data_IF_376444086862
#
_entry.id   IF_376444086862
#
_cell.length_a   1.000
_cell.length_b   1.000
_cell.length_c   1.000
_cell.angle_alpha   90.00
_cell.angle_beta   90.00
_cell.angle_gamma   90.00
#
_symmetry.space_group_name_H-M   'P 1'
#
loop_
_entity.id
_entity.type
_entity.pdbx_description
1 polymer ?
#
# COMPACT_ATOMS: atom_id res chain seq x y z
N UNK A 1 1.02 -21.60 4.31
CA UNK A 1 0.86 -21.02 2.82
C UNK A 1 1.68 -19.61 3.08
N UNK A 2 1.29 -18.69 3.69
CA UNK A 2 1.81 -17.17 3.76
C UNK A 2 3.59 -17.50 4.08
N UNK A 3 3.86 -18.20 5.10
CA UNK A 3 5.37 -18.75 5.08
C UNK A 3 6.03 -19.21 3.74
N UNK A 4 5.43 -20.18 3.11
CA UNK A 4 5.76 -20.84 2.03
C UNK A 4 6.10 -20.23 0.81
N UNK A 5 4.77 -18.83 0.49
CA UNK A 5 4.77 -17.99 -0.41
C UNK A 5 6.10 -16.65 -0.34
N UNK A 6 6.19 -16.39 1.11
CA UNK A 6 7.27 -15.54 1.83
C UNK A 6 8.54 -16.13 1.54
N UNK A 7 9.34 -17.70 1.73
CA UNK A 7 10.13 -18.23 1.50
C UNK A 7 10.21 -18.68 -0.16
N UNK A 8 9.43 -18.47 -1.10
CA UNK A 8 9.22 -18.52 -2.39
C UNK A 8 10.11 -17.51 -3.23
N UNK A 9 9.46 -16.36 -2.43
CA UNK A 9 9.45 -14.97 -2.92
C UNK A 9 10.73 -14.39 -2.92
N UNK A 10 11.21 -14.34 -1.48
CA UNK A 10 12.78 -14.35 -0.77
C UNK A 10 13.68 -15.03 -1.76
N UNK A 11 13.46 -16.07 -2.31
CA UNK A 11 14.53 -17.20 -2.50
C UNK A 11 14.20 -17.04 -4.32
N UNK A 12 13.57 -16.20 -4.93
CA UNK A 12 13.14 -15.90 -6.39
C UNK A 12 14.42 -15.38 -7.14
N UNK A 13 15.24 -14.35 -6.81
CA UNK A 13 16.46 -13.74 -7.01
C UNK A 13 17.26 -14.84 -7.79
N UNK A 14 17.73 -15.49 -6.37
CA UNK A 14 18.72 -16.88 -6.52
C UNK A 14 18.22 -18.18 -7.35
N UNK A 15 16.55 -18.38 -7.42
CA UNK A 15 16.69 -19.58 -8.28
C UNK A 15 17.07 -20.05 -9.44
N UNK A 16 17.82 -18.53 -10.39
CA UNK A 16 17.93 -19.12 -11.75
C UNK A 16 19.46 -18.63 -11.91
N UNK A 17 19.94 -17.49 -10.84
CA UNK A 17 21.67 -16.81 -10.35
C UNK A 17 22.37 -17.76 -11.70
N UNK A 18 22.64 -17.25 -12.11
CA UNK A 18 24.22 -17.87 -12.99
C UNK A 18 24.84 -18.06 -12.08
N UNK A 19 25.95 -19.18 -12.21
CA UNK A 19 26.83 -19.15 -10.85
C UNK A 19 28.16 -18.48 -12.03
N UNK A 20 28.23 -16.82 -11.47
CA UNK A 20 28.84 -15.97 -12.38
C UNK A 20 29.97 -15.63 -10.66
N UNK A 21 31.12 -15.76 -11.07
CA UNK A 21 32.13 -15.16 -10.40
C UNK A 21 31.77 -13.44 -10.09
N UNK A 22 31.89 -12.72 -9.01
CA UNK A 22 31.52 -11.30 -8.69
C UNK A 22 32.69 -10.91 -9.81
N UNK A 23 33.55 -11.08 -10.11
CA UNK A 23 34.07 -10.24 -11.13
C UNK A 23 33.87 -10.53 -12.83
N UNK A 24 32.81 -11.31 -13.09
CA UNK A 24 32.26 -11.29 -14.12
C UNK A 24 31.38 -10.87 -14.25
N UNK A 25 30.46 -10.39 -12.99
CA UNK A 25 28.76 -9.93 -12.74
C UNK A 25 29.44 -8.62 -12.94
N UNK A 26 29.95 -7.82 -12.16
CA UNK A 26 31.04 -6.67 -12.32
C UNK A 26 31.47 -5.92 -14.07
N UNK A 27 31.76 -7.31 -14.41
CA UNK A 27 32.20 -6.87 -15.86
C UNK A 27 30.80 -6.82 -16.56
N UNK A 28 29.63 -7.35 -16.47
CA UNK A 28 28.87 -7.48 -17.58
C UNK A 28 27.96 -6.20 -16.91
N UNK A 29 27.87 -6.00 -15.75
CA UNK A 29 27.15 -4.72 -15.08
C UNK A 29 27.87 -3.63 -15.68
N UNK A 30 29.18 -3.42 -15.88
CA UNK A 30 29.90 -2.11 -16.76
C UNK A 30 29.51 -2.39 -17.77
N UNK A 31 29.59 -3.44 -18.79
CA UNK A 31 29.23 -3.30 -20.22
C UNK A 31 27.71 -2.87 -20.55
N UNK A 32 27.11 -2.96 -19.98
CA UNK A 32 25.22 -2.87 -20.11
C UNK A 32 25.34 -1.08 -20.14
N UNK A 33 26.02 -0.60 -18.42
CA UNK A 33 25.88 0.27 -18.17
C UNK A 33 26.86 1.55 -19.29
N UNK A 34 27.82 0.94 -19.96
CA UNK A 34 28.76 2.07 -20.27
C UNK A 34 28.22 2.66 -21.69
N UNK A 35 26.88 2.49 -22.17
CA UNK A 35 26.15 3.13 -23.52
C UNK A 35 25.71 4.15 -22.69
N UNK A 36 25.03 4.19 -21.02
CA UNK A 36 24.30 5.02 -20.48
C UNK A 36 25.09 6.84 -20.77
N UNK A 37 24.62 7.22 -21.55
CA UNK A 37 25.03 8.59 -21.50
C UNK A 37 24.21 9.91 -21.08
N UNK A 38 23.54 9.30 -19.76
CA UNK A 38 23.26 10.24 -19.02
C UNK A 38 23.58 11.72 -18.41
N UNK A 39 23.69 12.61 -18.81
CA UNK A 39 24.33 13.36 -17.63
C UNK A 39 23.24 14.48 -17.56
N UNK A 40 22.73 14.68 -15.89
CA UNK A 40 21.61 14.97 -15.50
C UNK A 40 22.39 16.63 -15.51
N UNK A 41 21.60 17.71 -15.38
CA UNK A 41 22.02 19.15 -15.46
C UNK A 41 22.36 19.25 -13.98
N UNK A 42 22.84 20.30 -13.41
CA UNK A 42 23.47 20.64 -12.47
C UNK A 42 22.39 21.33 -11.72
N UNK A 43 21.22 21.91 -11.75
CA UNK A 43 19.92 22.11 -11.41
C UNK A 43 19.41 20.80 -10.88
N UNK A 44 18.83 19.88 -11.49
CA UNK A 44 18.45 18.45 -11.16
C UNK A 44 19.30 17.86 -10.25
N UNK A 45 20.36 17.76 -10.12
CA UNK A 45 21.56 17.10 -9.61
C UNK A 45 21.25 18.12 -8.06
N UNK A 46 20.88 19.43 -7.74
CA UNK A 46 20.71 20.12 -6.72
C UNK A 46 19.34 19.74 -6.55
N UNK A 47 18.23 19.55 -6.84
CA UNK A 47 16.88 19.34 -6.82
C UNK A 47 16.78 18.13 -6.11
N UNK A 48 17.36 17.29 -7.01
CA UNK A 48 17.63 15.97 -5.88
C UNK A 48 18.37 15.50 -5.09
N UNK A 49 19.15 16.63 -4.52
CA UNK A 49 19.96 16.35 -3.71
C UNK A 49 19.41 17.38 -1.80
N UNK A 50 18.50 18.18 -2.56
CA UNK A 50 17.59 19.03 -1.73
C UNK A 50 16.90 18.27 -0.32
N UNK A 51 16.83 18.42 0.53
CA UNK A 51 16.05 17.88 1.81
C UNK A 51 14.61 18.20 1.11
N UNK A 52 13.92 16.94 1.61
CA UNK A 52 12.40 17.24 1.54
C UNK A 52 12.14 18.55 1.99
N UNK A 53 10.82 18.43 1.22
CA UNK A 53 10.14 19.96 2.20
C UNK A 53 8.70 19.22 2.71
N UNK A 54 8.23 20.41 3.41
CA UNK A 54 6.72 20.12 3.93
C UNK A 54 6.00 19.99 2.78
N UNK A 55 5.65 20.83 1.60
CA UNK A 55 5.12 21.02 0.73
C UNK A 55 5.01 19.79 -0.39
N UNK A 56 5.92 19.27 -0.33
CA UNK A 56 6.10 17.93 -1.06
C UNK A 56 5.69 16.88 -0.40
N UNK A 57 5.65 17.00 0.91
CA UNK A 57 5.42 15.89 1.89
C UNK A 57 3.49 15.85 2.04
N UNK A 58 3.20 17.07 2.13
CA UNK A 58 1.63 17.75 2.17
C UNK A 58 1.22 17.03 0.38
N UNK A 59 1.66 17.67 -0.28
CA UNK A 59 1.41 16.90 -1.81
C UNK A 59 1.57 15.60 -1.71
N UNK A 60 2.04 14.29 -1.08
CA UNK A 60 2.53 13.36 -1.30
C UNK A 60 1.18 12.85 -0.61
N UNK A 61 0.91 13.19 0.85
CA UNK A 61 -0.32 12.73 1.35
C UNK A 61 -1.63 13.21 1.11
N UNK A 62 -1.61 14.19 0.24
CA UNK A 62 -2.85 14.89 -0.10
C UNK A 62 -3.12 13.84 -1.70
N UNK A 63 -2.48 13.40 -2.68
CA UNK A 63 -2.33 12.03 -3.52
C UNK A 63 -2.85 10.99 -2.94
N UNK A 64 -2.62 10.87 -1.76
CA UNK A 64 -2.95 9.35 -1.44
C UNK A 64 -4.75 8.44 -1.31
N UNK A 65 -4.64 8.07 -1.86
CA UNK A 65 -5.82 7.53 -2.11
C UNK A 65 -6.75 7.12 -0.44
N UNK A 66 -7.68 7.33 -0.05
CA UNK A 66 -8.25 6.74 1.86
C UNK A 66 -8.85 5.63 1.06
N UNK A 67 -8.88 5.09 2.50
CA UNK A 67 -10.10 3.52 2.51
C UNK A 67 -8.84 2.44 1.67
N UNK A 68 -7.32 2.83 1.68
CA UNK A 68 -6.11 1.99 1.99
C UNK A 68 -5.52 1.42 2.86
N UNK A 69 -5.87 -0.32 3.14
CA UNK A 69 -5.34 -0.66 4.09
C UNK A 69 -3.74 -0.24 4.75
N UNK A 70 -3.58 -0.37 5.89
CA UNK A 70 -2.70 0.17 7.12
C UNK A 70 -1.58 -0.92 6.80
N UNK A 71 -0.22 -0.95 7.18
CA UNK A 71 0.57 -1.29 7.34
C UNK A 71 0.38 -2.28 8.72
N UNK A 72 1.50 -2.71 9.50
CA UNK A 72 1.67 -3.65 10.68
C UNK A 72 1.49 -2.36 11.89
N UNK A 73 2.05 -1.26 11.99
CA UNK A 73 1.34 -0.22 12.39
C UNK A 73 -0.06 -0.05 13.28
N UNK A 74 -0.86 -0.41 12.13
CA UNK A 74 -2.35 0.09 11.97
C UNK A 74 -2.63 1.50 11.64
N UNK A 75 -2.00 1.99 11.51
CA UNK A 75 -1.83 3.60 11.38
C UNK A 75 -2.22 3.75 9.86
N UNK A 76 -3.27 4.29 9.12
CA UNK A 76 -4.32 4.67 7.70
C UNK A 76 -3.74 6.08 7.74
N UNK A 77 -3.93 6.30 5.85
CA UNK A 77 -3.46 7.55 5.51
C UNK A 77 -4.63 8.36 6.09
N UNK A 78 -5.77 8.45 6.39
CA UNK A 78 -6.69 9.34 7.02
C UNK A 78 -6.56 9.99 8.55
N UNK A 79 -5.26 9.25 9.30
CA UNK A 79 -4.55 9.57 10.38
C UNK A 79 -4.28 10.85 10.38
N UNK A 80 -3.15 10.60 9.24
CA UNK A 80 -2.45 11.98 8.76
C UNK A 80 -2.69 12.75 7.94
N UNK A 81 -4.04 12.74 7.44
CA UNK A 81 -4.77 13.77 6.64
C UNK A 81 -5.53 14.39 7.64
N UNK A 82 -6.24 13.71 8.17
CA UNK A 82 -6.88 14.41 9.58
C UNK A 82 -5.85 15.15 10.60
N UNK A 83 -4.44 15.65 11.26
CA UNK A 83 -3.74 16.00 11.07
C UNK A 83 -2.92 17.20 10.44
N UNK A 84 -3.61 16.87 9.30
CA UNK A 84 -2.41 17.81 8.35
C UNK A 84 -2.42 19.43 8.93
N UNK A 85 -1.36 20.09 9.20
CA UNK A 85 -1.48 21.46 9.70
C UNK A 85 -1.66 22.46 8.58
N UNK A 86 -2.90 23.32 9.03
CA UNK A 86 -3.04 24.26 7.89
C UNK A 86 -2.12 24.85 7.27
N UNK A 87 -1.91 25.47 6.07
CA UNK A 87 -1.55 26.75 5.22
C UNK A 87 -2.74 27.52 5.35
N UNK A 88 -3.69 27.20 5.43
CA UNK A 88 -5.19 28.33 4.99
C UNK A 88 -6.50 28.23 6.14
N UNK A 89 -5.92 28.02 7.47
CA UNK A 89 -7.06 28.05 8.30
C UNK A 89 -7.11 28.89 9.00
N UNK A 90 -6.75 30.40 9.04
CA UNK A 90 -6.76 31.31 9.75
C UNK A 90 -7.95 31.58 10.45
N UNK A 91 -8.88 30.17 10.98
CA UNK A 91 -9.75 30.37 12.03
C UNK A 91 -9.28 29.17 13.02
N UNK A 92 -8.14 28.44 12.68
CA UNK A 92 -7.69 27.75 13.44
C UNK A 92 -6.84 28.36 14.44
N UNK A 93 -7.63 28.90 15.89
CA UNK A 93 -6.83 29.06 17.46
C UNK A 93 -5.53 28.55 17.17
N UNK A 94 -4.68 29.48 17.78
CA UNK A 94 -3.55 29.24 18.59
C UNK A 94 -3.30 28.00 19.29
N UNK A 95 -3.02 26.71 19.07
CA UNK A 95 -3.67 25.58 19.54
C UNK A 95 -2.09 24.07 19.21
N UNK A 96 -0.97 24.20 19.91
CA UNK A 96 -0.03 23.53 20.39
C UNK A 96 -0.35 22.17 19.55
N UNK A 97 -1.21 21.87 18.79
CA UNK A 97 -1.60 20.96 18.17
C UNK A 97 -0.74 19.85 17.34
N UNK A 98 -1.32 18.49 16.96
CA UNK A 98 0.19 17.67 16.08
C UNK A 98 -0.19 18.18 14.92
N UNK A 99 1.06 18.53 14.61
CA UNK A 99 0.86 18.68 12.73
C UNK A 99 1.67 17.55 12.12
N UNK A 100 0.93 16.96 11.46
CA UNK A 100 1.73 15.26 10.79
C UNK A 100 2.67 15.81 9.66
N UNK A 101 2.25 16.97 9.00
CA UNK A 101 3.24 16.97 7.82
C UNK A 101 4.28 17.93 8.37
N UNK A 102 4.76 18.63 9.70
CA UNK A 102 6.25 18.99 10.28
C UNK A 102 6.72 17.86 10.87
N UNK A 103 5.91 16.33 11.53
CA UNK A 103 6.52 15.55 12.41
C UNK A 103 7.33 14.65 10.92
N UNK A 104 6.53 14.22 9.92
CA UNK A 104 6.61 13.40 8.74
C UNK A 104 7.82 13.81 8.18
N UNK A 105 7.40 15.25 7.66
CA UNK A 105 8.87 16.05 6.93
C UNK A 105 10.32 15.91 8.14
N UNK A 106 10.20 16.00 9.18
CA UNK A 106 11.47 15.92 10.49
C UNK A 106 12.12 14.19 10.45
N UNK A 107 11.13 13.46 10.36
CA UNK A 107 11.42 12.12 10.39
C UNK A 107 12.07 11.60 9.11
N UNK A 108 11.76 12.09 7.84
CA UNK A 108 11.90 11.84 6.58
C UNK A 108 13.21 12.29 6.62
N UNK A 109 13.41 13.44 6.39
CA UNK A 109 14.77 13.90 6.17
C UNK A 109 16.22 13.70 7.42
N UNK A 110 15.54 13.13 8.94
CA UNK A 110 16.45 12.21 9.66
C UNK A 110 16.46 11.58 9.09
N UNK A 111 16.16 10.01 8.20
CA UNK A 111 15.75 9.15 7.79
C UNK A 111 16.67 8.95 6.35
N UNK A 112 16.57 10.46 5.96
CA UNK A 112 17.65 10.69 4.69
C UNK A 112 19.43 10.76 5.22
N UNK A 113 19.30 11.57 6.56
CA UNK A 113 20.53 12.04 6.89
C UNK A 113 21.31 10.82 7.58
N UNK A 114 20.59 9.93 8.58
CA UNK A 114 21.11 8.91 9.30
C UNK A 114 20.80 7.68 8.95
N UNK A 115 19.50 7.72 8.46
CA UNK A 115 19.03 5.91 7.89
C UNK A 115 18.19 5.56 8.66
N UNK A 116 17.38 4.69 9.09
CA UNK A 116 16.74 4.26 9.32
C UNK A 116 17.30 2.89 10.89
N UNK A 117 16.63 3.29 11.95
CA UNK A 117 17.26 2.48 13.03
C UNK A 117 17.09 0.79 12.74
N UNK A 118 17.81 -0.28 12.94
CA UNK A 118 17.62 -1.54 13.00
C UNK A 118 16.43 -2.09 13.38
N UNK A 119 15.92 -1.50 14.61
CA UNK A 119 15.19 -2.60 15.10
C UNK A 119 13.93 -1.56 14.95
N UNK A 120 13.55 -1.04 14.12
CA UNK A 120 12.04 -0.18 13.40
C UNK A 120 11.06 -0.83 12.47
N UNK A 121 9.76 -0.94 12.50
CA UNK A 121 8.91 -1.35 11.64
C UNK A 121 8.52 -0.88 10.60
N UNK A 122 9.37 0.78 9.94
CA UNK A 122 8.73 1.16 9.22
C UNK A 122 8.96 0.80 7.82
N UNK A 123 10.00 0.06 7.39
CA UNK A 123 9.81 -0.93 6.65
C UNK A 123 9.21 -2.51 6.14
N UNK A 124 8.56 -2.46 7.60
CA UNK A 124 8.42 -3.87 7.52
C UNK A 124 6.36 -3.86 6.68
N UNK A 125 6.50 -4.91 6.32
CA UNK A 125 5.32 -5.16 5.09
C UNK A 125 4.29 -5.96 5.74
N UNK A 126 3.37 -6.31 5.16
CA UNK A 126 1.99 -7.56 5.44
C UNK A 126 2.34 -8.08 4.04
N UNK A 127 2.83 -9.39 3.65
CA UNK A 127 2.99 -9.94 2.61
C UNK A 127 1.53 -10.85 2.29
N UNK A 128 0.78 -9.92 1.20
CA UNK A 128 -0.87 -10.67 1.24
C UNK A 128 -0.85 -11.74 -0.05
N UNK A 129 -0.50 -12.86 -0.50
CA UNK A 129 -0.79 -13.27 -1.95
C UNK A 129 -1.94 -13.27 -2.42
N UNK A 130 -2.07 -12.57 -3.75
CA UNK A 130 -3.01 -12.87 -4.67
C UNK A 130 -3.05 -13.25 -5.46
N UNK A 131 -4.04 -14.73 -5.72
CA UNK A 131 -4.28 -15.69 -6.63
C UNK A 131 -5.01 -14.69 -8.11
N UNK A 132 -3.86 -15.12 -8.99
CA UNK A 132 -3.85 -14.14 -10.41
C UNK A 132 -4.73 -15.52 -11.56
N UNK A 133 -4.08 -16.62 -11.86
CA UNK A 133 -4.63 -17.57 -12.61
C UNK A 133 -3.77 -19.16 -12.37
N UNK A 134 -5.06 -20.10 -13.06
CA UNK A 134 -3.83 -21.21 -13.16
C UNK A 134 -4.34 -22.41 -11.77
N UNK A 135 -3.18 -23.29 -11.66
CA UNK A 135 -3.58 -24.45 -10.70
C UNK A 135 -3.58 -23.41 -9.48
N UNK A 136 -4.58 -23.11 -8.33
CA UNK A 136 -4.49 -22.50 -7.05
C UNK A 136 -3.57 -23.18 -5.99
N UNK A 137 -3.05 -24.35 -6.33
CA UNK A 137 -2.02 -25.52 -5.33
C UNK A 137 -0.38 -25.25 -5.71
N UNK A 138 -0.85 -24.13 -7.04
CA UNK A 138 0.82 -23.58 -7.31
C UNK A 138 1.16 -22.20 -6.93
N UNK A 139 2.26 -22.20 -6.21
CA UNK A 139 2.43 -21.06 -5.76
C UNK A 139 2.75 -19.53 -6.75
N UNK A 140 3.51 -19.90 -7.37
CA UNK A 140 3.45 -19.45 -8.75
C UNK A 140 2.57 -18.77 -9.46
N UNK A 141 1.35 -19.32 -9.18
CA UNK A 141 0.18 -18.48 -9.55
C UNK A 141 -0.13 -17.32 -8.72
N UNK A 142 -0.07 -16.76 -7.41
CA UNK A 142 -0.25 -16.09 -6.58
C UNK A 142 1.02 -14.59 -6.68
N UNK A 143 0.16 -13.29 -6.50
CA UNK A 143 0.85 -12.06 -6.91
C UNK A 143 1.56 -11.97 -5.49
N UNK A 144 2.55 -11.74 -4.99
CA UNK A 144 3.21 -11.14 -3.66
C UNK A 144 2.33 -9.76 -3.63
N UNK A 145 1.38 -9.61 -3.07
CA UNK A 145 1.04 -8.05 -2.53
C UNK A 145 1.73 -7.60 -1.48
N UNK A 146 2.43 -6.63 -1.09
CA UNK A 146 2.52 -5.92 0.31
C UNK A 146 2.54 -4.54 0.64
N UNK A 147 1.64 -5.14 2.09
CA UNK A 147 0.98 -3.86 3.07
C UNK A 147 2.03 -3.29 3.48
N UNK A 148 2.56 -1.86 2.91
CA UNK A 148 3.70 -1.12 4.04
C UNK A 148 2.57 -0.33 4.95
N UNK A 149 3.89 0.48 5.67
CA UNK A 149 2.66 1.36 6.90
C UNK A 149 2.55 2.58 5.86
N UNK A 150 1.94 3.41 6.38
CA UNK A 150 1.26 4.29 5.39
C UNK A 150 2.24 5.54 5.41
N UNK A 151 2.84 5.85 6.46
CA UNK A 151 3.98 6.90 6.37
C UNK A 151 5.51 6.38 5.62
N UNK A 152 5.70 5.30 5.38
CA UNK A 152 6.50 4.37 4.49
C UNK A 152 5.92 4.75 3.24
N UNK A 153 5.06 4.66 2.76
CA UNK A 153 4.10 5.42 1.60
C UNK A 153 4.01 7.10 1.16
N UNK A 154 3.96 7.50 2.03
CA UNK A 154 3.90 9.26 2.35
C UNK A 154 5.67 9.26 1.45
N UNK A 155 6.40 8.40 2.74
CA UNK A 155 8.07 8.81 2.17
C UNK A 155 8.54 8.74 1.00
N UNK A 156 8.11 7.13 0.33
CA UNK A 156 8.56 6.71 -1.01
C UNK A 156 8.02 7.11 -1.85
N UNK A 157 6.18 8.25 -2.13
CA UNK A 157 5.96 8.71 -3.04
C UNK A 157 6.39 10.17 -3.03
N UNK A 158 6.36 10.76 -1.82
CA UNK A 158 7.58 12.02 -1.89
C UNK A 158 8.90 11.96 -2.86
N UNK A 159 9.54 10.68 -2.46
CA UNK A 159 11.04 10.56 -3.27
C UNK A 159 10.87 10.07 -4.82
N UNK A 160 9.53 9.46 -5.16
CA UNK A 160 9.02 8.78 -6.65
C UNK A 160 8.82 10.55 -7.44
N UNK A 161 7.74 11.24 -6.33
CA UNK A 161 7.21 12.67 -6.99
C UNK A 161 8.50 13.43 -7.52
N UNK A 162 9.56 13.36 -6.18
CA UNK A 162 10.87 14.53 -6.70
C UNK A 162 12.14 13.98 -7.81
N UNK A 163 11.67 12.59 -8.19
CA UNK A 163 12.42 11.90 -9.36
C UNK A 163 11.71 11.92 -10.31
N UNK A 164 10.55 12.07 -10.39
CA UNK A 164 9.27 12.06 -11.86
C UNK A 164 9.45 14.02 -12.15
N UNK A 165 10.10 14.90 -11.66
CA UNK A 165 10.48 15.91 -12.22
C UNK A 165 11.32 15.82 -13.35
N UNK A 166 12.41 14.75 -13.08
CA UNK A 166 13.64 14.91 -13.99
C UNK A 166 13.54 13.05 -14.48
N UNK A 167 12.42 12.38 -14.51
CA UNK A 167 12.66 11.00 -15.08
C UNK A 167 12.45 11.31 -16.74
N UNK A 168 11.72 12.56 -17.27
CA UNK A 168 11.46 12.80 -18.53
C UNK A 168 12.68 13.43 -19.52
N UNK A 169 13.88 13.59 -18.61
CA UNK A 169 15.46 13.64 -19.04
C UNK A 169 16.15 12.46 -19.29
N UNK A 170 16.16 11.77 -17.97
CA UNK A 170 16.74 10.69 -17.86
C UNK A 170 16.66 9.28 -18.79
N UNK A 171 15.07 9.73 -19.06
CA UNK A 171 15.05 8.00 -19.87
C UNK A 171 14.62 8.48 -21.42
N UNK A 172 14.70 7.65 -21.88
CA UNK A 172 14.78 7.95 -23.70
C UNK A 172 13.36 8.19 -24.03
N UNK A 173 13.16 8.54 -24.85
CA UNK A 173 11.13 9.05 -25.37
C UNK A 173 10.40 7.85 -26.09
N UNK A 174 11.04 6.85 -26.41
CA UNK A 174 10.63 5.71 -26.70
C UNK A 174 10.01 4.67 -25.21
N UNK A 175 10.65 4.95 -24.13
CA UNK A 175 9.90 4.53 -22.89
C UNK A 175 8.51 5.56 -21.98
N UNK A 176 7.73 4.94 -22.66
CA UNK A 176 6.17 5.36 -22.10
C UNK A 176 6.18 4.75 -20.74
N UNK A 177 6.37 3.32 -20.51
CA UNK A 177 6.27 3.27 -18.90
C UNK A 177 6.25 4.25 -17.74
N UNK A 178 5.32 4.22 -17.12
CA UNK A 178 5.62 5.07 -15.75
C UNK A 178 6.49 6.33 -15.42
N UNK A 179 6.58 6.88 -16.70
CA UNK A 179 7.58 8.41 -17.00
C UNK A 179 6.04 9.35 -17.09
N UNK A 180 6.37 10.17 -16.17
CA UNK A 180 4.91 11.46 -16.13
C UNK A 180 4.87 12.07 -17.58
N UNK A 181 3.76 12.38 -18.15
CA UNK A 181 3.50 13.27 -19.62
C UNK A 181 3.60 12.00 -20.55
N UNK A 182 3.94 11.11 -20.40
CA UNK A 182 3.81 9.68 -20.96
C UNK A 182 3.01 9.03 -21.07
N UNK A 183 1.92 8.53 -22.48
CA UNK A 183 1.14 8.04 -22.35
C UNK A 183 0.91 6.76 -23.61
N UNK A 184 0.44 5.56 -22.81
CA UNK A 184 0.98 4.16 -23.83
C UNK A 184 -0.17 4.61 -25.53
N UNK A 185 -0.90 5.65 -25.21
CA UNK A 185 -1.45 5.94 -26.54
C UNK A 185 -0.96 6.16 -28.00
N UNK A 186 0.53 7.01 -27.55
CA UNK A 186 1.02 7.84 -28.32
C UNK A 186 2.41 6.54 -28.83
N UNK A 187 2.54 5.41 -27.58
CA UNK A 187 3.40 4.41 -28.19
C UNK A 187 2.64 3.19 -29.58
N UNK A 188 1.33 2.88 -29.28
CA UNK A 188 0.37 2.35 -29.77
C UNK A 188 -0.19 2.90 -31.29
N UNK A 189 0.28 4.28 -31.55
CA UNK A 189 0.02 5.05 -32.54
C UNK A 189 1.11 5.11 -33.15
N UNK A 190 2.39 4.73 -32.55
CA UNK A 190 4.34 5.03 -33.25
C UNK A 190 3.87 3.62 -33.84
N UNK A 191 3.68 2.64 -33.03
CA UNK A 191 3.59 0.96 -34.06
C UNK A 191 2.70 1.11 -35.25
N UNK A 192 1.33 1.53 -35.21
CA UNK A 192 0.78 1.53 -35.96
C UNK A 192 1.37 2.34 -37.23
N UNK A 193 1.88 4.03 -37.07
CA UNK A 193 2.43 4.60 -37.97
C UNK A 193 3.82 3.78 -39.03
N UNK A 194 4.53 3.34 -38.52
CA UNK A 194 5.78 2.12 -38.29
C UNK A 194 4.85 1.17 -39.92
N UNK A 195 4.18 0.35 -39.02
CA UNK A 195 3.73 -0.47 -40.14
C UNK A 195 2.75 -0.18 -41.09
N UNK A 196 2.05 0.79 -41.31
CA UNK A 196 1.69 1.34 -42.61
C UNK A 196 2.89 2.37 -43.22
N UNK A 197 3.95 2.52 -42.27
CA UNK A 197 5.24 3.32 -43.40
C UNK A 197 5.94 2.24 -44.08
N UNK A 198 5.62 1.38 -43.49
CA UNK A 198 6.97 -0.25 -44.36
C UNK A 198 5.64 -0.93 -45.24
N UNK A 199 4.85 -0.66 -45.08
CA UNK A 199 3.62 -1.07 -46.18
C UNK A 199 3.81 0.01 -47.22
N UNK A 200 3.47 1.49 -47.42
CA UNK A 200 4.02 2.15 -48.00
C UNK A 200 5.36 2.17 -48.89
N UNK A 201 6.09 1.61 -48.16
CA UNK A 201 7.56 1.59 -48.99
C UNK A 201 7.88 -0.25 -49.37
N UNK A 202 6.79 -0.77 -49.13
CA UNK A 202 6.73 -2.37 -49.65
C UNK A 202 8.23 -2.85 -48.88
N UNK A 203 8.38 -2.49 -48.20
CA UNK A 203 9.47 -3.16 -46.96
C UNK A 203 9.31 -3.91 -45.72
N UNK A 204 9.55 -4.90 -46.06
CA UNK A 204 9.57 -6.17 -44.98
C UNK A 204 9.95 -5.90 -43.69
N UNK A 205 9.13 -6.02 -42.60
CA UNK A 205 9.55 -5.76 -41.34
C UNK A 205 9.34 -6.51 -40.18
N UNK A 206 10.03 -6.86 -38.63
CA UNK A 206 9.46 -7.73 -38.03
C UNK A 206 9.12 -7.11 -36.98
N UNK A 207 8.04 -7.69 -36.47
CA UNK A 207 8.19 -7.41 -34.38
C UNK A 207 8.42 -8.33 -33.39
N UNK A 208 9.52 -7.72 -32.81
CA UNK A 208 9.76 -8.75 -31.89
C UNK A 208 9.23 -8.19 -30.17
N UNK A 209 8.22 -8.96 -29.96
CA UNK A 209 7.63 -8.45 -28.66
C UNK A 209 8.28 -9.41 -27.60
N UNK A 210 8.85 -8.63 -26.93
CA UNK A 210 9.72 -8.93 -25.41
C UNK A 210 9.16 -8.97 -23.96
N UNK A 211 8.64 -10.38 -23.22
CA UNK A 211 7.80 -9.92 -21.84
C UNK A 211 8.87 -10.41 -20.54
N UNK A 212 8.91 -10.05 -19.86
CA UNK A 212 10.23 -10.14 -18.88
C UNK A 212 9.43 -10.87 -17.49
N UNK A 213 9.49 -11.93 -17.45
CA UNK A 213 8.66 -12.62 -16.10
C UNK A 213 8.82 -12.26 -14.82
N UNK A 214 8.07 -11.64 -14.19
CA UNK A 214 8.38 -11.16 -12.70
C UNK A 214 9.61 -10.24 -12.73
N UNK A 215 9.51 -9.27 -13.31
CA UNK A 215 10.66 -8.32 -13.65
C UNK A 215 10.51 -7.22 -12.35
N UNK A 216 10.06 -7.04 -11.74
CA UNK A 216 10.04 -6.48 -9.53
C UNK A 216 10.62 -7.34 -9.07
N UNK A 217 10.58 -9.11 -9.15
CA UNK A 217 11.46 -9.84 -8.30
C UNK A 217 12.55 -9.90 -8.97
N UNK A 218 13.23 -10.17 -9.88
CA UNK A 218 14.37 -10.70 -10.04
C UNK A 218 15.16 -9.82 -10.36
N UNK A 219 14.86 -8.18 -10.26
CA UNK A 219 15.89 -6.99 -10.39
C UNK A 219 16.66 -7.72 -8.82
N UNK A 220 18.30 -7.57 -9.26
CA UNK A 220 19.10 -7.23 -8.51
C UNK A 220 19.54 -5.85 -7.88
N UNK A 221 19.98 -6.08 -6.56
CA UNK A 221 19.62 -4.76 -5.59
C UNK A 221 20.50 -3.89 -6.26
N UNK A 222 22.06 -4.44 -6.47
CA UNK A 222 23.50 -4.29 -6.87
C UNK A 222 23.20 -3.39 -8.28
N UNK A 223 22.63 -3.98 -9.04
CA UNK A 223 22.23 -3.60 -10.62
C UNK A 223 21.95 -2.35 -10.37
N UNK A 224 20.54 -2.15 -9.50
CA UNK A 224 20.02 -1.29 -9.86
C UNK A 224 20.56 0.46 -8.88
N UNK A 225 21.24 -0.19 -8.26
CA UNK A 225 21.95 1.23 -7.50
C UNK A 225 23.14 1.68 -8.08
N UNK A 226 23.42 0.67 -9.06
CA UNK A 226 24.53 1.09 -10.43
C UNK A 226 23.92 1.57 -11.46
N UNK A 227 22.64 1.29 -11.79
CA UNK A 227 21.74 1.78 -12.93
C UNK A 227 21.61 3.01 -12.40
N UNK A 228 21.86 3.43 -11.29
CA UNK A 228 21.08 4.92 -10.48
C UNK A 228 22.66 5.63 -10.54
N UNK A 229 23.67 5.59 -10.71
CA UNK A 229 24.92 5.76 -9.90
C UNK A 229 24.88 6.45 -11.50
N UNK A 230 25.23 5.50 -12.81
CA UNK A 230 25.51 5.47 -14.08
C UNK A 230 24.57 6.63 -14.90
N UNK A 231 22.63 6.83 -14.87
CA UNK A 231 22.29 7.85 -14.82
C UNK A 231 22.28 8.85 -14.19
N UNK A 232 23.64 9.28 -13.43
CA UNK A 232 24.26 10.66 -12.81
C UNK A 232 22.93 10.83 -11.77
N UNK A 233 22.53 9.98 -10.99
CA UNK A 233 21.43 10.56 -9.87
C UNK A 233 22.44 10.97 -8.42
N UNK A 234 22.69 11.96 -8.00
CA UNK A 234 23.26 12.00 -6.75
C UNK A 234 23.37 11.18 -5.77
N UNK A 235 24.34 10.95 -5.31
CA UNK A 235 24.86 9.93 -4.03
C UNK A 235 24.01 10.06 -2.73
N UNK A 236 23.67 10.91 -2.13
CA UNK A 236 22.94 11.48 -1.47
C UNK A 236 22.02 11.03 -1.70
N UNK A 237 21.10 11.33 -3.34
CA UNK A 237 19.94 10.76 -2.99
C UNK A 237 19.46 9.02 -3.40
N UNK A 238 20.49 8.66 -3.98
CA UNK A 238 20.83 7.29 -3.83
C UNK A 238 20.66 6.41 -2.82
N UNK A 239 21.23 7.06 -1.84
CA UNK A 239 21.38 6.74 -0.23
C UNK A 239 19.25 7.21 0.45
N UNK A 240 19.23 7.96 -0.19
CA UNK A 240 17.46 7.99 0.16
C UNK A 240 16.47 7.30 -0.16
N UNK A 241 16.81 6.13 -1.16
CA UNK A 241 16.13 5.21 -1.77
C UNK A 241 16.36 3.77 -1.36
N UNK A 242 17.63 3.67 -0.45
CA UNK A 242 18.39 2.60 0.36
C UNK A 242 16.69 2.03 1.63
N UNK A 243 16.67 2.90 2.40
CA UNK A 243 15.33 2.30 3.64
C UNK A 243 14.40 2.36 2.75
N UNK A 244 13.78 2.91 1.60
CA UNK A 244 12.61 2.77 0.47
C UNK A 244 12.86 1.53 -0.47
N UNK A 245 13.63 0.74 -0.39
CA UNK A 245 14.17 -0.22 -1.25
C UNK A 245 14.30 -1.47 -0.69
N UNK A 246 14.55 -1.42 0.76
CA UNK A 246 14.40 -2.79 1.39
C UNK A 246 13.51 -3.42 2.12
N UNK A 247 12.29 -3.68 1.24
CA UNK A 247 11.04 -3.98 2.36
C UNK A 247 11.60 -5.17 3.17
N UNK A 248 10.51 -5.20 4.17
CA UNK A 248 10.74 -6.74 4.88
C UNK A 248 9.88 -7.28 4.98
N UNK A 249 9.56 -8.95 5.18
CA UNK A 249 7.96 -9.06 4.96
C UNK A 249 7.66 -10.07 6.63
N UNK A 250 6.68 -9.43 6.23
CA UNK A 250 5.94 -10.48 7.84
C UNK A 250 4.39 -10.60 7.23
N UNK A 251 3.94 -12.36 7.80
CA UNK A 251 2.53 -12.69 7.02
C UNK A 251 1.38 -12.99 7.95
N UNK A 252 0.69 -12.37 8.32
CA UNK A 252 -0.88 -12.31 8.76
C UNK A 252 -2.09 -12.01 7.80
N UNK A 253 -3.42 -12.60 8.32
CA UNK A 253 -4.58 -12.49 7.48
C UNK A 253 -5.26 -11.65 7.82
N UNK A 254 -5.80 -10.47 6.67
CA UNK A 254 -6.95 -9.51 6.47
C UNK A 254 -7.74 -9.85 6.46
N UNK A 255 -9.15 -9.44 6.49
CA UNK A 255 -10.38 -9.18 6.38
C UNK A 255 -10.56 -8.70 4.70
N UNK A 256 -11.93 -9.62 3.83
CA UNK A 256 -12.13 -9.07 2.31
C UNK A 256 -13.16 -8.25 2.42
N UNK A 257 -13.28 -7.60 1.22
CA UNK A 257 -13.89 -6.29 1.19
C UNK A 257 -15.55 -7.23 0.85
N UNK A 258 -16.41 -5.90 1.60
CA UNK A 258 -17.55 -6.73 1.21
C UNK A 258 -18.43 -6.83 -0.16
N UNK A 259 -18.03 -6.00 -1.33
CA UNK A 259 -18.04 -6.81 -2.78
C UNK A 259 -17.70 -7.96 -3.05
N UNK A 260 -16.64 -8.00 -2.43
CA UNK A 260 -15.56 -9.06 -2.99
C UNK A 260 -16.01 -10.53 -2.09
N UNK A 261 -16.84 -10.28 -0.97
CA UNK A 261 -17.85 -11.61 0.16
C UNK A 261 -19.17 -11.65 -0.39
N UNK A 262 -19.18 -10.27 -1.05
CA UNK A 262 -20.66 -10.88 -1.77
C UNK A 262 -20.85 -11.75 -3.09
N UNK A 263 -19.78 -11.31 -3.90
CA UNK A 263 -19.13 -12.49 -5.52
C UNK A 263 -19.06 -13.79 -4.97
N UNK A 264 -18.47 -13.44 -3.96
CA UNK A 264 -17.63 -14.84 -3.33
C UNK A 264 -19.06 -15.86 -2.90
N UNK A 265 -19.74 -15.16 -1.91
CA UNK A 265 -20.78 -16.33 -1.55
C UNK A 265 -21.79 -16.06 -2.56
N UNK A 266 -21.90 -15.01 -3.56
CA UNK A 266 -22.80 -15.67 -5.25
C UNK A 266 -22.14 -16.81 -6.03
N UNK A 267 -20.74 -17.39 -6.07
CA UNK A 267 -20.12 -17.93 -6.75
C UNK A 267 -20.60 -19.24 -5.99
N UNK A 268 -20.11 -19.81 -4.21
CA UNK A 268 -20.43 -20.43 -3.74
C UNK A 268 -22.24 -20.69 -3.76
N UNK A 269 -23.12 -20.24 -4.07
CA UNK A 269 -24.48 -20.25 -3.58
C UNK A 269 -24.68 -20.98 -5.33
N UNK A 270 -24.30 -20.53 -6.71
CA UNK A 270 -24.11 -20.95 -8.19
C UNK A 270 -23.87 -22.51 -7.82
N UNK A 271 -22.55 -22.41 -7.21
CA UNK A 271 -21.71 -23.97 -6.79
C UNK A 271 -22.47 -24.66 -6.34
N UNK A 272 -23.37 -24.48 -5.65
CA UNK A 272 -23.95 -25.53 -4.47
C UNK A 272 -25.22 -25.73 -5.36
N UNK A 273 -25.84 -24.58 -5.67
CA UNK A 273 -27.45 -25.40 -6.31
C UNK A 273 -27.90 -24.59 -8.03
N UNK A 274 -26.98 -24.48 -8.50
CA UNK A 274 -26.90 -23.89 -9.94
C UNK A 274 -27.98 -22.65 -10.09
N UNK A 275 -27.81 -21.50 -9.23
CA UNK A 275 -28.60 -20.26 -9.16
C UNK A 275 -29.81 -20.62 -8.63
N UNK A 276 -30.42 -21.72 -8.64
CA UNK A 276 -31.93 -21.92 -7.88
C UNK A 276 -31.73 -20.95 -6.61
N UNK A 277 -33.07 -20.08 -7.05
CA UNK A 277 -33.84 -19.24 -6.00
C UNK A 277 -34.58 -19.85 -5.06
N UNK A 278 -34.85 -21.00 -4.79
CA UNK A 278 -35.17 -21.83 -3.57
C UNK A 278 -34.44 -22.72 -3.77
N UNK A 279 -33.16 -22.94 -3.18
CA UNK A 279 -31.82 -23.63 -2.70
C UNK A 279 -32.72 -24.72 -1.43
N UNK A 280 -32.66 -26.43 -1.57
CA UNK A 280 -32.94 -27.68 -1.07
C UNK A 280 -32.50 -27.49 0.94
N UNK A 281 -31.70 -26.93 0.95
CA UNK A 281 -30.32 -26.31 2.32
C UNK A 281 -30.11 -25.28 2.32
N UNK A 282 -30.67 -24.30 2.95
CA UNK A 282 -29.89 -23.19 3.79
C UNK A 282 -28.48 -23.00 3.79
N UNK A 283 -28.28 -21.78 3.49
CA UNK A 283 -26.38 -21.54 3.95
C UNK A 283 -26.18 -21.76 5.09
N UNK A 284 -26.95 -21.35 5.94
CA UNK A 284 -26.53 -21.45 7.87
C UNK A 284 -26.16 -23.00 8.08
N UNK A 285 -27.26 -23.75 7.33
CA UNK A 285 -26.92 -25.40 7.26
C UNK A 285 -25.49 -25.26 7.42
N UNK A 286 -25.09 -24.81 5.85
CA UNK A 286 -23.99 -25.27 5.30
C UNK A 286 -22.83 -24.83 6.04
N UNK A 287 -22.93 -23.87 6.58
CA UNK A 287 -21.77 -23.85 7.48
C UNK A 287 -21.45 -24.30 8.76
N UNK A 288 -22.23 -24.98 9.32
CA UNK A 288 -22.07 -26.06 10.32
C UNK A 288 -21.29 -27.19 10.07
N UNK A 289 -20.11 -27.51 11.17
CA UNK A 289 -19.56 -28.57 11.15
C UNK A 289 -20.20 -30.02 10.35
N UNK A 290 -19.59 -30.79 9.37
CA UNK A 290 -19.81 -32.11 8.99
C UNK A 290 -20.43 -33.06 10.31
N UNK A 291 -20.11 -33.05 11.56
CA UNK A 291 -20.41 -33.69 12.30
C UNK A 291 -22.17 -33.46 12.90
N UNK A 292 -22.19 -32.24 12.39
CA UNK A 292 -23.45 -31.57 13.10
C UNK A 292 -24.56 -31.71 11.63
N UNK A 293 -24.01 -32.07 10.74
CA UNK A 293 -25.02 -32.31 9.27
C UNK A 293 -24.67 -31.28 8.19
N UNK A 294 -23.59 -30.81 8.77
CA UNK A 294 -23.48 -29.36 7.80
C UNK A 294 -22.53 -29.70 6.60
N UNK A 295 -21.38 -28.68 6.04
CA UNK A 295 -20.16 -29.05 5.11
C UNK A 295 -19.26 -28.23 5.40
N UNK A 296 -18.98 -28.04 6.82
CA UNK A 296 -17.97 -26.93 7.36
C UNK A 296 -17.53 -25.88 6.73
N UNK A 297 -18.67 -25.37 5.59
CA UNK A 297 -18.17 -23.97 4.40
C UNK A 297 -18.16 -23.06 5.20
N UNK A 298 -17.32 -22.32 5.27
CA UNK A 298 -16.72 -20.99 5.98
C UNK A 298 -17.60 -20.14 5.21
N UNK A 299 -18.61 -19.35 6.48
CA UNK A 299 -19.15 -18.33 6.84
C UNK A 299 -18.12 -16.77 6.30
N UNK A 300 -18.55 -16.67 5.43
CA UNK A 300 -17.38 -15.24 4.90
C UNK A 300 -17.90 -14.02 5.38
N UNK A 301 -19.26 -13.71 6.02
CA UNK A 301 -19.64 -12.65 6.60
C UNK A 301 -18.98 -13.10 8.21
N UNK A 302 -19.14 -14.14 8.81
CA UNK A 302 -19.32 -14.23 10.54
C UNK A 302 -17.70 -14.09 10.38
N UNK A 303 -16.68 -14.65 9.30
CA UNK A 303 -15.39 -14.10 9.47
C UNK A 303 -14.94 -13.00 9.31
N UNK A 304 -15.59 -11.91 8.65
CA UNK A 304 -15.48 -10.54 8.24
C UNK A 304 -16.05 -9.90 9.84
N UNK A 305 -17.10 -10.10 10.00
CA UNK A 305 -17.68 -9.65 11.39
C UNK A 305 -16.12 -10.30 12.82
N UNK A 306 -15.85 -11.82 12.81
CA UNK A 306 -14.88 -11.58 13.74
C UNK A 306 -13.29 -10.96 13.48
N UNK A 307 -13.07 -10.35 12.28
CA UNK A 307 -12.01 -9.71 12.20
C UNK A 307 -12.49 -8.46 12.69
N UNK A 308 -13.57 -7.80 12.70
CA UNK A 308 -13.70 -6.30 13.09
C UNK A 308 -14.06 -6.72 14.67
N UNK A 309 -14.31 -7.76 15.74
CA UNK A 309 -14.79 -7.86 16.87
C UNK A 309 -13.03 -7.96 17.24
N UNK A 310 -11.86 -8.83 16.51
CA UNK A 310 -10.50 -8.84 16.87
C UNK A 310 -10.22 -7.21 17.07
N UNK A 311 -10.25 -6.42 15.82
CA UNK A 311 -9.91 -5.09 16.04
C UNK A 311 -11.06 -4.25 16.91
N UNK A 312 -12.01 -4.47 17.43
CA UNK A 312 -12.87 -3.86 18.58
C UNK A 312 -11.84 -3.66 19.33
N UNK A 313 -11.87 -5.39 20.18
CA UNK A 313 -11.09 -5.75 21.31
C UNK A 313 -9.62 -5.65 21.54
N UNK A 314 -9.10 -5.10 20.21
CA UNK A 314 -7.46 -4.82 21.17
C UNK A 314 -7.62 -3.31 20.78
N UNK A 315 -8.79 -2.13 20.13
CA UNK A 315 -9.05 -0.43 20.30
C UNK A 315 -9.46 -0.99 21.57
N UNK A 316 -10.43 -1.56 22.20
CA UNK A 316 -10.79 -1.22 23.98
C UNK A 316 -9.95 -1.86 24.86
N UNK A 317 -8.57 -2.41 24.22
CA UNK A 317 -7.35 -2.66 25.06
C UNK A 317 -7.24 -1.55 25.91
N UNK A 318 -7.12 -1.02 27.29
CA UNK A 318 -6.99 -0.10 27.90
C UNK A 318 -5.28 -0.44 28.72
N UNK A 319 -4.88 -1.53 28.42
CA UNK A 319 -3.44 -1.68 29.07
C UNK A 319 -2.56 -1.18 28.32
N UNK A 320 -1.13 -1.16 29.21
CA UNK A 320 -0.37 -0.89 28.52
C UNK A 320 0.11 -1.45 26.82
N UNK A 321 -0.12 -2.27 26.96
CA UNK A 321 -0.22 -3.03 25.65
C UNK A 321 -0.86 -2.45 24.18
N UNK A 322 -1.93 -1.60 24.75
CA UNK A 322 -2.68 -0.71 23.67
C UNK A 322 -1.80 -0.71 22.80
N UNK A 323 -2.42 -0.74 21.32
CA UNK A 323 -1.83 -0.39 20.37
C UNK A 323 -1.82 0.94 19.46
N UNK A 324 -0.10 1.45 19.18
CA UNK A 324 -0.66 2.74 18.63
C UNK A 324 -1.79 3.50 17.93
N UNK A 325 -2.16 2.09 17.05
CA UNK A 325 -3.41 2.82 16.00
C UNK A 325 -4.46 3.32 16.80
N UNK A 326 -4.96 2.38 17.78
CA UNK A 326 -6.16 2.95 18.83
C UNK A 326 -6.06 4.50 19.38
N UNK A 327 -4.81 4.58 20.01
CA UNK A 327 -4.64 6.19 19.94
C UNK A 327 -5.07 7.37 18.70
N UNK A 328 -4.00 6.41 17.56
CA UNK A 328 -4.70 7.37 16.31
C UNK A 328 -6.00 7.61 15.94
N UNK A 329 -6.79 6.31 16.13
CA UNK A 329 -8.13 6.43 16.43
C UNK A 329 -8.83 7.04 17.36
N UNK A 330 -8.69 7.28 18.54
CA UNK A 330 -9.30 7.93 19.32
C UNK A 330 -9.48 9.60 18.74
N UNK A 331 -8.03 10.18 18.69
CA UNK A 331 -7.66 11.35 17.91
C UNK A 331 -9.15 11.74 16.63
N UNK A 332 -9.16 10.88 15.83
CA UNK A 332 -9.80 10.71 14.63
C UNK A 332 -11.53 10.65 14.89
N UNK A 333 -11.32 9.75 16.25
CA UNK A 333 -13.55 9.68 16.93
C UNK A 333 -13.43 11.20 17.59
N UNK A 334 -12.57 11.89 17.87
CA UNK A 334 -12.89 13.03 18.74
C UNK A 334 -12.98 14.22 17.84
N UNK A 335 -11.87 14.27 16.47
CA UNK A 335 -12.57 15.37 15.33
C UNK A 335 -14.19 14.84 14.96
N UNK A 336 -14.66 13.79 15.02
CA UNK A 336 -16.05 13.47 14.52
C UNK A 336 -17.15 13.33 15.50
N UNK A 337 -16.86 14.30 16.51
CA UNK A 337 -17.76 14.44 17.78
C UNK A 337 -19.22 15.14 17.25
N UNK A 338 -20.26 14.31 17.42
CA UNK A 338 -21.55 14.96 16.85
C UNK A 338 -21.68 16.24 18.23
N UNK A 339 -22.08 17.69 17.54
CA UNK A 339 -22.45 18.50 18.33
C UNK A 339 -22.65 18.79 19.66
N UNK A 340 -24.11 17.65 19.88
CA UNK A 340 -25.17 17.67 20.53
C UNK A 340 -24.41 17.38 22.16
N UNK A 341 -23.07 16.95 21.62
CA UNK A 341 -22.38 15.99 22.76
C UNK A 341 -21.19 17.29 23.56
N UNK A 342 -21.97 18.49 23.42
CA UNK A 342 -21.11 19.33 24.24
C UNK A 342 -19.50 19.67 23.55
N UNK A 343 -18.51 20.72 24.29
CA UNK A 343 -17.14 20.60 24.14
C UNK A 343 -16.30 20.01 25.91
N UNK A 344 -16.78 18.39 25.08
CA UNK A 344 -15.72 17.79 25.87
C UNK A 344 -14.23 17.83 25.69
N UNK A 345 -13.50 18.21 26.60
CA UNK A 345 -11.90 18.47 25.98
C UNK A 345 -11.59 17.12 25.25
N UNK A 346 -10.65 17.73 24.15
CA UNK A 346 -10.32 16.63 22.87
C UNK A 346 -9.63 15.39 23.77
N UNK A 347 -8.95 15.89 24.42
CA UNK A 347 -7.65 15.40 25.31
C UNK A 347 -8.61 14.11 25.92
N UNK A 348 -9.95 14.32 26.61
CA UNK A 348 -10.53 13.36 27.45
C UNK A 348 -11.10 12.32 26.94
N UNK A 349 -11.31 12.75 25.33
CA UNK A 349 -11.89 11.89 24.41
C UNK A 349 -10.93 10.79 23.97
N UNK A 350 -11.03 9.25 24.40
CA UNK A 350 -10.43 8.65 24.64
C UNK A 350 -10.97 6.94 23.89
N UNK A 351 -12.34 6.70 24.39
CA UNK A 351 -12.84 5.68 23.91
C UNK A 351 -14.52 5.71 23.85
N UNK A 352 -15.09 6.19 22.79
CA UNK A 352 -16.75 6.43 22.77
C UNK A 352 -17.44 5.48 23.46
N UNK A 353 -17.10 3.85 23.61
CA UNK A 353 -17.46 2.73 24.58
C UNK A 353 -17.80 3.00 25.83
N UNK A 354 -17.00 3.89 26.17
CA UNK A 354 -17.07 3.72 27.95
C UNK A 354 -17.42 5.53 28.26
N UNK A 355 -17.55 6.29 27.10
CA UNK A 355 -17.91 7.99 27.43
C UNK A 355 -19.26 7.93 27.23
N UNK A 356 -19.35 9.23 27.34
CA UNK A 356 -21.27 9.40 27.23
C UNK A 356 -21.67 10.21 25.57
N UNK A 357 -20.09 10.07 24.85
CA UNK A 357 -20.32 11.31 23.69
C UNK A 357 -19.79 10.03 22.39
N UNK A 358 -20.47 10.43 21.09
CA UNK A 358 -20.66 9.25 19.73
C UNK A 358 -20.22 10.01 18.85
N UNK A 359 -19.29 9.73 17.97
CA UNK A 359 -19.01 10.27 16.84
C UNK A 359 -19.83 10.55 15.59
N UNK A 360 -19.75 10.97 14.36
CA UNK A 360 -21.29 10.91 13.65
C UNK A 360 -20.26 9.70 12.57
N UNK A 361 -21.12 8.51 12.63
CA UNK A 361 -20.53 7.27 11.92
C UNK A 361 -21.59 6.78 10.92
N UNK A 362 -22.86 7.61 10.81
CA UNK A 362 -23.69 7.65 9.94
C UNK A 362 -23.21 7.05 8.40
N UNK A 363 -23.62 6.15 7.54
CA UNK A 363 -23.43 6.54 6.43
C UNK A 363 -22.74 7.20 5.80
N UNK A 364 -23.32 8.24 5.59
CA UNK A 364 -22.59 10.05 4.92
C UNK A 364 -21.65 10.58 5.44
N UNK A 365 -21.69 10.18 6.76
CA UNK A 365 -20.45 10.80 7.55
C UNK A 365 -18.97 10.55 6.62
N UNK A 366 -18.17 11.46 7.27
CA UNK A 366 -16.98 11.23 6.90
C UNK A 366 -15.71 10.52 7.08
N UNK A 367 -16.41 9.80 7.96
CA UNK A 367 -15.47 8.30 9.14
C UNK A 367 -15.30 7.46 7.98
N UNK A 368 -13.90 7.04 7.94
CA UNK A 368 -13.54 6.08 7.20
C UNK A 368 -14.57 4.30 7.42
N UNK A 369 -14.87 4.02 5.85
CA UNK A 369 -16.05 2.47 6.10
C UNK A 369 -15.21 1.68 7.63
N UNK A 370 -13.84 1.25 7.28
CA UNK A 370 -13.41 -0.13 8.11
C UNK A 370 -13.89 0.60 9.97
N UNK A 371 -13.58 2.31 10.04
CA UNK A 371 -13.77 2.59 11.56
C UNK A 371 -15.60 2.75 11.45
N UNK A 372 -16.33 2.99 10.24
CA UNK A 372 -17.85 2.63 10.12
C UNK A 372 -18.27 1.21 10.87
N UNK A 373 -17.65 0.54 10.31
CA UNK A 373 -18.15 -1.05 10.41
C UNK A 373 -17.57 -1.73 11.55
N UNK A 374 -16.22 -0.92 11.80
CA UNK A 374 -16.00 -1.75 14.06
C UNK A 374 -16.63 -0.88 14.68
N UNK A 375 -17.22 -0.01 14.37
CA UNK A 375 -18.03 1.01 15.83
C UNK A 375 -19.70 0.67 15.52
N UNK A 376 -19.87 0.40 14.15
CA UNK A 376 -21.30 -1.06 14.15
C UNK A 376 -21.50 -1.71 15.05
N UNK A 377 -20.00 -3.03 14.36
CA UNK A 377 -19.94 -4.19 15.05
C UNK A 377 -20.11 -4.16 16.72
N UNK A 378 -19.35 -3.11 17.22
CA UNK A 378 -19.28 -2.70 18.97
C UNK A 378 -20.21 -2.38 19.13
N UNK A 379 -21.34 -1.47 18.68
CA UNK A 379 -22.81 -1.48 19.00
C UNK A 379 -23.56 -2.71 19.27
N UNK A 380 -23.20 -3.50 17.88
CA UNK A 380 -24.40 -4.65 18.72
C UNK A 380 -24.04 -5.26 19.72
N UNK A 381 -22.52 -5.44 19.75
CA UNK A 381 -21.78 -6.50 21.15
C UNK A 381 -21.21 -5.89 22.55
N UNK A 382 -21.45 -4.44 22.49
CA UNK A 382 -21.19 -3.84 23.72
C UNK A 382 -22.05 -2.91 24.35
N UNK A 383 -23.32 -2.80 23.84
CA UNK A 383 -24.07 -2.15 24.38
C UNK A 383 -24.98 -3.65 25.66
N UNK A 384 -25.33 -2.51 26.60
CA UNK A 384 -25.87 -3.89 27.67
C UNK A 384 -27.38 -3.74 27.04
N UNK A 385 -27.72 -4.60 26.36
CA UNK A 385 -29.59 -5.35 26.24
C UNK A 385 -30.58 -4.87 25.53
N UNK A 386 -30.53 -4.70 24.19
CA UNK A 386 -31.73 -5.35 23.73
C UNK A 386 -31.93 -6.95 23.48
N UNK A 387 -32.34 -7.49 24.54
CA UNK A 387 -32.31 -9.17 24.69
C UNK A 387 -33.20 -8.90 26.10
#
# INVERSE_FOLDING_TARGET
MAEAVMSYHNNIQDKDAPDFTFEKQEAAMRDVLRDVKADMDWQDKQLLSANVTRDEVRDALKKAQSGKAAGIDGIPYEFWAAFMGGADDETQTNDDGFDSIKYLTLVFNDIEAHGTLPDTKFADGWLCPIYKKGDKRKIENYRPITLLNSDYKIYTRTLTSKLGTVADTLIHEDQAGFVPKRHIENQTQTCRVLVDYAEALEEDGVIVALDQEKAYDKIDHTYLWRTLEALGLPPRFIKKMGPGGISQYLAVVQGMPSHVESELIKMIRTFMWDSSSSPPVGMDTLYRPISEGGLGLLDLKARNEAINMMWLKRYLTLTPNRPKWAYAMDAILAKHVVKRFGAIDTKAQVNTFLQSWTPAYAARSRLPRYIKDMLSTGKSYCQPGTT
#
